data_IF_273192332614
#
_entry.id   IF_273192332614
#
_cell.length_a   1.000
_cell.length_b   1.000
_cell.length_c   1.000
_cell.angle_alpha   90.00
_cell.angle_beta   90.00
_cell.angle_gamma   90.00
#
_symmetry.space_group_name_H-M   'P 1'
#
loop_
_entity.id
_entity.type
_entity.pdbx_description
1 polymer ?
#
# COMPACT_ATOMS: atom_id res chain seq x y z
N UNK A 1 25.05 -18.54 -17.63
CA UNK A 1 23.61 -17.90 -17.72
C UNK A 1 23.09 -17.00 -16.59
N UNK A 2 23.40 -16.16 -16.47
CA UNK A 2 22.59 -15.53 -15.38
C UNK A 2 21.19 -15.14 -15.48
N UNK A 3 20.11 -16.15 -14.36
CA UNK A 3 19.07 -16.03 -14.11
C UNK A 3 18.87 -14.06 -14.07
N UNK A 4 18.91 -13.03 -15.20
CA UNK A 4 18.58 -11.80 -15.06
C UNK A 4 17.48 -12.22 -13.72
N UNK A 5 17.13 -11.89 -12.56
CA UNK A 5 15.94 -12.00 -11.55
C UNK A 5 15.16 -10.14 -12.71
N UNK A 6 14.15 -10.74 -13.35
CA UNK A 6 13.06 -9.88 -13.41
C UNK A 6 12.41 -9.46 -11.87
N UNK A 7 12.63 -8.18 -11.81
CA UNK A 7 12.17 -7.44 -10.76
C UNK A 7 11.21 -7.09 -10.80
N UNK A 8 9.98 -7.83 -10.44
CA UNK A 8 8.25 -7.30 -10.20
C UNK A 8 8.13 -6.86 -9.61
N UNK A 9 7.62 -5.57 -10.00
CA UNK A 9 6.51 -5.00 -8.67
C UNK A 9 5.83 -5.40 -8.74
N UNK A 10 5.62 -5.91 -7.15
CA UNK A 10 4.23 -6.52 -6.49
C UNK A 10 3.26 -5.69 -5.94
N UNK A 11 2.34 -5.50 -6.33
CA UNK A 11 1.51 -4.69 -4.91
C UNK A 11 0.41 -5.59 -5.24
N UNK A 12 -0.24 -5.52 -3.44
CA UNK A 12 -1.65 -6.38 -3.06
C UNK A 12 -2.53 -4.94 -1.98
N UNK A 13 -3.12 -4.80 -2.78
CA UNK A 13 -4.42 -3.90 -2.35
C UNK A 13 -5.50 -4.61 -2.50
N UNK A 14 -6.72 -3.72 -1.31
CA UNK A 14 -7.91 -4.42 -0.87
C UNK A 14 -8.61 -4.00 0.06
N UNK A 15 -9.55 -4.69 0.35
CA UNK A 15 -10.42 -4.51 1.96
C UNK A 15 -9.99 -6.01 2.88
N UNK A 16 -8.63 -5.68 3.97
CA UNK A 16 -8.21 -6.98 4.48
C UNK A 16 -9.29 -7.29 5.85
N UNK A 17 -10.52 -6.43 6.09
CA UNK A 17 -11.13 -6.32 7.02
C UNK A 17 -10.41 -7.19 8.32
N UNK A 18 -9.08 -6.46 8.71
CA UNK A 18 -8.14 -5.78 9.51
C UNK A 18 -7.79 -4.65 9.91
N UNK A 19 -8.29 -4.11 11.22
CA UNK A 19 -7.95 -2.53 11.76
C UNK A 19 -6.26 -2.39 11.57
N UNK A 20 -6.24 -1.13 10.97
CA UNK A 20 -4.92 -0.46 10.80
C UNK A 20 -4.61 0.45 12.40
N UNK A 21 -4.41 -0.29 12.81
CA UNK A 21 -4.19 -0.20 14.99
C UNK A 21 -2.80 -1.23 14.98
N UNK A 22 -1.83 -0.19 15.65
CA UNK A 22 -0.29 -0.77 16.10
C UNK A 22 -0.07 -1.76 16.87
N UNK A 23 -1.72 -1.82 18.15
CA UNK A 23 -1.79 -2.53 19.03
C UNK A 23 -2.63 -4.17 18.76
N UNK A 24 -3.27 -4.08 17.12
CA UNK A 24 -3.98 -4.97 16.61
C UNK A 24 -3.41 -6.43 16.49
N UNK A 25 -3.01 -7.46 16.81
CA UNK A 25 -2.08 -8.86 16.77
C UNK A 25 -2.23 -9.22 15.10
N UNK A 26 -3.88 -9.22 14.44
CA UNK A 26 -3.92 -9.41 13.06
C UNK A 26 -2.78 -8.35 12.13
N UNK A 27 -2.95 -7.15 12.17
CA UNK A 27 -2.72 -6.39 12.01
C UNK A 27 -1.10 -6.76 11.35
N UNK A 28 -0.56 -6.87 12.87
CA UNK A 28 0.85 -7.16 13.00
C UNK A 28 1.72 -7.79 12.42
N UNK A 29 0.96 -9.16 12.33
CA UNK A 29 0.86 -10.64 12.34
C UNK A 29 1.28 -10.66 10.57
N UNK A 30 0.10 -9.53 9.72
CA UNK A 30 -0.01 -8.95 8.46
C UNK A 30 1.20 -8.74 7.68
N UNK A 31 1.63 -7.45 8.49
CA UNK A 31 2.76 -6.50 8.29
C UNK A 31 4.03 -6.92 8.41
N UNK A 32 4.06 -8.16 9.26
CA UNK A 32 5.44 -9.29 9.78
C UNK A 32 5.55 -9.72 8.19
N UNK A 33 4.17 -10.69 7.72
CA UNK A 33 4.38 -11.64 6.91
C UNK A 33 4.91 -11.01 5.34
N UNK A 34 3.91 -9.42 5.65
CA UNK A 34 4.77 -9.01 3.85
C UNK A 34 5.66 -8.66 3.92
N UNK A 35 6.17 -7.84 4.81
CA UNK A 35 7.96 -7.43 5.61
C UNK A 35 8.55 -8.79 5.15
N UNK A 36 8.48 -10.05 5.45
CA UNK A 36 9.04 -10.98 5.61
C UNK A 36 9.37 -11.54 3.65
N UNK A 37 8.53 -10.71 3.28
CA UNK A 37 8.32 -11.16 1.87
C UNK A 37 8.18 -9.88 0.72
N UNK A 38 9.18 -8.71 1.32
CA UNK A 38 9.78 -7.95 0.84
C UNK A 38 8.85 -6.42 0.22
N UNK A 39 7.75 -7.08 0.40
CA UNK A 39 6.37 -6.02 0.94
C UNK A 39 6.17 -5.18 1.73
N UNK A 40 6.21 -3.52 1.48
CA UNK A 40 6.22 -2.93 2.51
C UNK A 40 4.82 -1.94 2.37
N UNK A 41 3.93 -1.46 3.39
CA UNK A 41 3.22 -0.80 3.58
C UNK A 41 3.41 0.56 3.15
N UNK A 42 2.29 0.97 2.10
CA UNK A 42 2.27 1.96 1.53
C UNK A 42 1.93 3.32 1.80
N UNK A 43 0.91 2.82 2.85
CA UNK A 43 -0.14 4.00 3.71
C UNK A 43 0.02 3.87 4.90
N UNK A 44 1.20 4.19 5.84
CA UNK A 44 0.85 4.46 7.27
C UNK A 44 0.46 5.74 7.61
N UNK A 45 -0.66 6.22 7.04
CA UNK A 45 -1.33 7.57 7.17
C UNK A 45 -2.52 7.20 8.40
N UNK A 46 -2.11 6.70 9.49
CA UNK A 46 -2.93 6.52 10.98
C UNK A 46 -4.06 7.96 10.94
N UNK A 47 -3.92 8.69 10.28
CA UNK A 47 -4.90 10.35 9.85
C UNK A 47 -6.37 9.86 9.02
N UNK A 48 -6.50 9.24 8.30
CA UNK A 48 -7.69 8.80 7.65
C UNK A 48 -8.35 7.64 7.63
N UNK A 49 -9.62 7.55 7.27
CA UNK A 49 -10.26 5.83 7.58
C UNK A 49 -10.85 5.81 6.44
N UNK A 50 -10.56 4.49 5.81
CA UNK A 50 -11.71 4.33 4.44
C UNK A 50 -12.64 3.20 4.88
N UNK A 51 -13.02 3.31 5.95
CA UNK A 51 -14.46 2.44 6.32
C UNK A 51 -15.24 3.15 8.31
N UNK A 52 -15.74 3.47 8.31
CA UNK A 52 -16.51 3.82 9.16
C UNK A 52 -15.37 4.56 10.63
N UNK A 53 -14.62 5.21 10.48
CA UNK A 53 -13.53 5.75 11.75
C UNK A 53 -12.46 4.50 11.53
N UNK A 54 -12.52 3.74 10.60
CA UNK A 54 -11.32 2.45 10.47
C UNK A 54 -10.89 2.85 9.03
N UNK A 55 -9.28 1.95 9.01
CA UNK A 55 -8.60 1.96 8.05
C UNK A 55 -8.89 0.33 7.64
N UNK A 56 -9.14 -0.21 6.51
CA UNK A 56 -9.08 -1.84 6.26
C UNK A 56 -8.83 -2.08 5.29
N UNK A 57 -8.72 -0.98 4.13
CA UNK A 57 -8.20 -1.17 2.91
C UNK A 57 -6.92 -0.58 2.94
N UNK A 58 -6.00 -1.56 2.42
CA UNK A 58 -4.33 -1.34 3.28
C UNK A 58 -4.04 -2.09 1.91
N UNK A 59 -2.72 -1.36 1.48
CA UNK A 59 -1.83 -1.84 0.22
C UNK A 59 -0.42 -1.75 0.80
N UNK A 60 0.20 -3.03 0.14
CA UNK A 60 1.52 -3.34 0.17
C UNK A 60 2.34 -4.04 -0.81
N UNK A 61 3.64 -3.29 -1.20
CA UNK A 61 4.14 -3.12 -2.16
C UNK A 61 5.69 -3.25 -2.03
N UNK A 62 6.57 -3.86 -3.07
CA UNK A 62 7.99 -4.17 -3.34
C UNK A 62 8.36 -3.08 -3.00
N UNK A 63 8.14 -1.70 -3.31
CA UNK A 63 8.38 -1.20 -3.84
C UNK A 63 7.80 0.21 -3.05
N UNK A 64 8.74 1.43 -2.88
CA UNK A 64 8.66 2.18 -1.01
C UNK A 64 8.15 3.74 -1.74
N UNK A 65 8.38 4.10 -3.44
CA UNK A 65 8.44 5.14 -3.39
C UNK A 65 6.95 5.66 -4.18
N UNK A 66 5.85 5.14 -3.73
CA UNK A 66 4.36 5.48 -3.82
C UNK A 66 3.87 6.53 -3.50
N UNK A 67 2.63 7.64 -3.69
CA UNK A 67 2.15 7.86 -3.18
C UNK A 67 0.73 7.65 -3.48
N UNK A 68 -0.25 7.89 -1.96
CA UNK A 68 -1.46 7.26 -2.05
C UNK A 68 -2.14 8.64 -1.68
N UNK A 69 -3.56 8.48 -2.06
CA UNK A 69 -4.46 9.49 -1.98
C UNK A 69 -5.58 8.91 -1.91
N UNK A 70 -6.69 9.30 -0.46
CA UNK A 70 -8.19 8.92 -0.13
C UNK A 70 -8.85 9.77 -0.88
N UNK A 71 -9.98 9.30 -1.18
CA UNK A 71 -10.95 10.01 -1.85
C UNK A 71 -12.54 9.88 -1.00
N UNK A 72 -13.22 11.12 -0.88
CA UNK A 72 -14.98 10.68 -0.94
C UNK A 72 -15.44 9.84 -1.42
N UNK A 73 -16.12 8.50 -1.32
CA UNK A 73 -16.89 7.91 -2.34
C UNK A 73 -18.50 8.72 -2.50
N UNK A 74 -19.11 8.43 -3.78
CA UNK A 74 -20.03 9.39 -3.62
C UNK A 74 -21.00 7.81 -3.96
N UNK A 75 -20.49 6.89 -3.82
CA UNK A 75 -21.45 5.98 -3.84
C UNK A 75 -21.21 4.40 -3.11
N UNK A 76 -20.15 4.60 -2.05
CA UNK A 76 -20.11 3.30 -1.26
C UNK A 76 -20.02 3.93 0.03
N UNK A 77 -19.84 3.37 1.33
CA UNK A 77 -19.40 3.62 2.71
C UNK A 77 -18.18 3.74 3.13
N UNK A 78 -17.38 2.96 2.02
CA UNK A 78 -15.87 2.56 2.11
C UNK A 78 -15.34 3.77 0.96
N UNK A 79 -14.21 4.71 1.37
CA UNK A 79 -13.35 5.58 0.58
C UNK A 79 -12.47 4.97 -0.02
N UNK A 80 -12.46 4.49 -1.40
CA UNK A 80 -11.80 4.48 -2.34
C UNK A 80 -10.11 5.05 -2.22
N UNK A 81 -9.21 4.30 -2.29
CA UNK A 81 -7.90 4.53 -2.35
C UNK A 81 -7.00 4.49 -3.70
N UNK A 82 -6.46 5.96 -3.92
CA UNK A 82 -5.80 6.04 -5.42
C UNK A 82 -4.17 6.06 -5.07
N UNK A 83 -3.55 5.20 -5.59
CA UNK A 83 -2.27 4.91 -5.23
C UNK A 83 -1.54 5.32 -6.55
N UNK A 84 -0.51 5.95 -6.82
CA UNK A 84 0.51 6.80 -7.74
C UNK A 84 1.94 6.05 -7.80
N UNK A 85 2.03 5.27 -9.07
CA UNK A 85 3.41 4.44 -9.41
C UNK A 85 4.44 5.42 -9.90
N UNK A 86 5.36 5.42 -9.32
CA UNK A 86 6.28 6.85 -10.10
C UNK A 86 7.17 5.08 -11.21
N UNK A 87 7.13 5.48 -12.14
CA UNK A 87 8.06 4.38 -12.93
C UNK A 87 9.18 4.85 -13.39
N UNK A 88 10.17 3.73 -13.11
CA UNK A 88 11.70 4.37 -13.49
C UNK A 88 12.03 4.86 -14.74
N UNK A 89 11.20 5.26 -15.57
CA UNK A 89 10.81 6.44 -16.50
C UNK A 89 11.21 7.66 -15.90
N UNK A 90 10.35 8.33 -15.25
CA UNK A 90 9.79 9.09 -14.14
C UNK A 90 11.06 9.95 -13.21
N UNK A 91 11.73 8.62 -13.04
CA UNK A 91 12.72 8.82 -11.74
C UNK A 91 14.12 9.33 -12.75
N UNK A 92 14.28 9.02 -13.90
CA UNK A 92 15.08 9.25 -14.89
C UNK A 92 14.87 10.70 -15.30
N UNK A 93 13.65 11.04 -15.56
CA UNK A 93 13.14 12.54 -15.67
C UNK A 93 13.31 13.67 -14.74
N UNK A 94 13.29 13.09 -13.57
CA UNK A 94 13.53 14.06 -12.83
C UNK A 94 14.66 14.80 -12.43
N UNK A 95 15.53 14.40 -12.85
CA UNK A 95 16.90 14.76 -12.83
C UNK A 95 17.31 15.36 -13.95
N UNK A 96 16.74 15.62 -15.02
CA UNK A 96 16.89 16.92 -16.39
C UNK A 96 16.52 17.76 -15.27
#
# INVERSE_FOLDING_TARGET
MSLQNEIYDISIMGDFNIKYQVSDPDFNSLKEFMTQNNCFMILDSSKVSTDHNSQIDLCFSTDQLKTAHIFESVTSDHKPIWIEFMTHLDAKLSKT
#
